data_IF_085387237614
#
_entry.id   IF_085387237614
#
_cell.length_a   1.000
_cell.length_b   1.000
_cell.length_c   1.000
_cell.angle_alpha   90.00
_cell.angle_beta   90.00
_cell.angle_gamma   90.00
#
_symmetry.space_group_name_H-M   'P 1'
#
loop_
_entity.id
_entity.type
_entity.pdbx_description
1 polymer ?
#
# COMPACT_ATOMS: atom_id res chain seq x y z
N UNK A 1 21.75 -9.90 4.15
CA UNK A 1 20.95 -10.65 5.01
C UNK A 1 20.45 -9.51 5.68
N UNK A 2 20.52 -8.68 6.25
CA UNK A 2 19.70 -7.76 7.35
C UNK A 2 19.29 -6.69 6.62
N UNK A 3 19.68 -6.17 5.52
CA UNK A 3 18.41 -5.69 4.58
C UNK A 3 17.16 -6.29 3.76
N UNK A 4 16.50 -7.67 3.95
CA UNK A 4 16.36 -8.57 3.64
C UNK A 4 14.92 -8.57 4.61
N UNK A 5 16.07 -9.04 6.06
CA UNK A 5 14.98 -9.49 7.39
C UNK A 5 14.28 -8.02 7.30
N UNK A 6 14.53 -6.79 7.51
CA UNK A 6 14.15 -5.42 7.47
C UNK A 6 12.67 -5.20 6.80
N UNK A 7 12.84 -5.98 5.34
CA UNK A 7 11.97 -5.54 4.30
C UNK A 7 10.30 -6.32 4.62
N UNK A 8 11.03 -7.93 5.29
CA UNK A 8 9.90 -8.86 5.55
C UNK A 8 9.90 -8.72 7.04
N UNK A 9 9.99 -8.09 8.18
CA UNK A 9 9.55 -7.18 9.29
C UNK A 9 8.52 -6.09 9.16
N UNK A 10 8.80 -5.32 7.84
CA UNK A 10 7.98 -4.09 7.46
C UNK A 10 6.61 -4.75 6.89
N UNK A 11 6.53 -5.37 5.91
CA UNK A 11 5.75 -6.28 5.90
C UNK A 11 4.62 -7.05 6.00
N UNK A 12 5.26 -7.50 7.16
CA UNK A 12 4.26 -8.11 8.30
C UNK A 12 3.47 -7.01 9.28
N UNK A 13 4.13 -6.26 9.87
CA UNK A 13 4.03 -5.15 10.14
C UNK A 13 2.48 -4.18 9.67
N UNK A 14 2.96 -4.20 7.77
CA UNK A 14 1.65 -3.48 7.37
C UNK A 14 0.42 -4.38 7.02
N UNK A 15 0.96 -5.67 7.00
CA UNK A 15 -0.26 -6.40 7.13
C UNK A 15 -1.15 -6.78 8.37
N UNK A 16 -0.36 -6.17 9.58
CA UNK A 16 -0.87 -6.74 10.77
C UNK A 16 -1.93 -5.19 11.13
N UNK A 17 -1.66 -4.13 10.31
CA UNK A 17 -2.41 -2.38 10.18
C UNK A 17 -3.58 -2.75 9.40
N UNK A 18 -3.46 -3.37 8.44
CA UNK A 18 -4.54 -3.81 7.31
C UNK A 18 -5.36 -4.62 8.28
N UNK A 19 -5.47 -5.58 8.63
CA UNK A 19 -6.09 -6.49 9.63
C UNK A 19 -7.01 -5.78 10.40
N UNK A 20 -6.22 -4.62 11.48
CA UNK A 20 -6.73 -4.08 12.45
C UNK A 20 -7.32 -3.23 11.92
N UNK A 21 -7.68 -2.61 10.88
CA UNK A 21 -8.19 -1.39 9.95
C UNK A 21 -9.65 -1.99 9.67
N UNK A 22 -9.32 -3.50 8.98
CA UNK A 22 -10.77 -4.15 8.35
C UNK A 22 -11.68 -4.61 9.70
N UNK A 23 -10.65 -5.28 10.41
CA UNK A 23 -11.48 -5.58 11.96
C UNK A 23 -12.79 -4.53 12.35
N UNK A 24 -11.71 -3.73 12.45
CA UNK A 24 -12.93 -2.33 12.52
C UNK A 24 -14.00 -1.91 11.93
N UNK A 25 -13.54 -1.58 10.82
CA UNK A 25 -14.47 -1.43 9.93
C UNK A 25 -15.35 -2.40 9.55
N UNK A 26 -15.14 -3.51 9.87
CA UNK A 26 -16.03 -4.49 9.58
C UNK A 26 -17.59 -4.59 10.89
N UNK A 27 -16.90 -4.02 12.53
CA UNK A 27 -17.95 -3.97 13.21
C UNK A 27 -18.37 -2.63 13.38
N UNK A 28 -18.16 -1.71 13.10
CA UNK A 28 -18.84 -0.10 12.28
C UNK A 28 -18.41 0.14 11.47
N UNK A 29 -19.05 0.28 10.44
CA UNK A 29 -18.87 1.17 9.16
C UNK A 29 -18.54 2.17 9.40
N UNK A 30 -17.46 2.69 9.47
CA UNK A 30 -16.94 4.08 9.26
C UNK A 30 -16.46 4.27 7.80
N UNK A 31 -16.61 6.44 7.50
CA UNK A 31 -15.72 6.39 6.17
C UNK A 31 -15.15 7.20 6.76
N UNK A 32 -13.16 7.22 6.55
CA UNK A 32 -12.63 8.06 6.89
C UNK A 32 -11.85 8.54 5.44
N UNK A 33 -12.53 9.78 5.38
CA UNK A 33 -11.66 10.89 3.95
C UNK A 33 -11.29 11.99 4.90
N UNK A 34 -9.83 11.88 4.82
CA UNK A 34 -9.03 12.78 5.33
C UNK A 34 -7.92 13.57 4.04
N UNK A 35 -8.48 14.67 3.38
CA UNK A 35 -7.85 15.52 2.52
C UNK A 35 -6.77 15.98 3.62
N UNK A 36 -5.30 15.69 3.13
CA UNK A 36 -3.58 16.09 3.59
C UNK A 36 -3.11 17.39 3.07
N UNK A 37 -4.01 17.68 1.55
CA UNK A 37 -3.66 19.08 1.25
C UNK A 37 -3.99 19.04 -0.27
N UNK A 38 -4.06 20.30 -1.20
CA UNK A 38 -4.21 20.35 -2.74
C UNK A 38 -3.15 20.00 -3.27
N UNK A 39 -2.83 19.28 -4.36
CA UNK A 39 -1.47 18.65 -4.95
C UNK A 39 -2.05 19.56 -6.62
N UNK A 40 -2.78 20.10 -6.57
CA UNK A 40 -2.94 21.37 -7.81
C UNK A 40 -4.12 22.11 -7.70
N UNK A 41 -3.64 23.39 -7.58
CA UNK A 41 -5.18 24.36 -7.18
C UNK A 41 -5.26 25.28 -8.68
N UNK A 42 -5.79 25.26 -9.63
CA UNK A 42 -6.80 26.51 -10.19
C UNK A 42 -7.98 26.52 -10.06
N UNK A 43 -8.12 27.64 -10.78
CA UNK A 43 -9.71 28.35 -10.60
C UNK A 43 -10.67 27.73 -10.95
N UNK A 44 -10.37 26.76 -11.89
CA UNK A 44 -11.35 25.52 -12.51
C UNK A 44 -11.45 23.90 -12.11
N UNK A 45 -10.27 23.94 -11.02
CA UNK A 45 -10.10 22.27 -11.00
C UNK A 45 -8.74 22.58 -9.74
N UNK A 46 -9.12 21.80 -8.67
CA UNK A 46 -8.43 21.47 -7.66
C UNK A 46 -9.07 20.40 -7.11
N UNK A 47 -7.17 19.60 -7.43
CA UNK A 47 -7.13 18.31 -7.18
C UNK A 47 -5.85 18.20 -5.63
N UNK A 48 -6.84 17.43 -4.63
CA UNK A 48 -6.95 17.54 -3.83
C UNK A 48 -5.85 15.77 -3.29
N UNK A 49 -5.09 15.84 -2.33
CA UNK A 49 -3.95 14.58 -2.08
C UNK A 49 -4.85 14.03 -0.89
N UNK A 50 -5.55 12.88 -0.54
CA UNK A 50 -6.18 12.85 0.61
C UNK A 50 -6.46 11.18 0.35
N UNK A 51 -6.16 10.42 1.46
CA UNK A 51 -7.00 9.30 2.08
C UNK A 51 -7.61 8.85 1.92
N UNK A 52 -8.90 8.03 1.41
CA UNK A 52 -10.25 7.41 2.06
C UNK A 52 -10.34 6.04 2.09
N UNK A 53 -10.42 5.82 3.84
CA UNK A 53 -10.59 4.26 4.19
C UNK A 53 -12.29 4.30 4.27
N UNK A 54 -13.18 3.03 3.33
CA UNK A 54 -13.88 2.55 3.72
C UNK A 54 -13.89 1.10 3.66
N UNK A 55 -15.18 0.34 4.09
CA UNK A 55 -14.87 -0.61 3.63
C UNK A 55 -14.77 -1.91 2.76
N UNK A 56 -15.25 -1.26 1.77
CA UNK A 56 -14.35 -1.88 0.30
C UNK A 56 -12.73 -2.03 0.15
N UNK A 57 -12.05 0.09 0.75
CA UNK A 57 -10.91 0.16 0.95
C UNK A 57 -9.81 -0.68 1.65
N UNK A 58 -10.83 -0.97 2.81
CA UNK A 58 -10.33 -1.73 3.73
C UNK A 58 -10.08 -3.38 3.20
N UNK A 59 -11.05 -3.67 2.74
CA UNK A 59 -10.92 -5.45 2.04
C UNK A 59 -9.97 -4.85 1.36
N UNK A 60 -9.85 -4.53 -0.03
CA UNK A 60 -8.65 -4.11 -0.72
C UNK A 60 -7.22 -4.12 -0.01
N UNK A 61 -7.37 -3.58 0.80
CA UNK A 61 -5.62 -3.70 1.77
C UNK A 61 -5.27 -4.58 2.15
N UNK A 62 -5.93 -5.52 2.94
CA UNK A 62 -5.97 -6.83 3.62
C UNK A 62 -5.36 -7.78 2.01
N UNK A 63 -6.01 -7.47 0.96
CA UNK A 63 -5.50 -8.52 -0.56
C UNK A 63 -4.36 -8.28 -0.51
N UNK A 64 -4.35 -6.60 -0.80
CA UNK A 64 -2.74 -6.27 -1.42
C UNK A 64 -1.64 -6.87 -0.29
N UNK A 65 -1.71 -6.00 0.78
CA UNK A 65 -0.50 -6.68 1.91
C UNK A 65 -0.62 -7.99 2.02
N UNK A 66 -1.40 -8.69 1.82
CA UNK A 66 -1.25 -10.14 2.07
C UNK A 66 -0.24 -10.96 0.27
N UNK A 67 -0.49 -10.65 -0.42
CA UNK A 67 0.04 -10.91 -1.90
C UNK A 67 1.36 -10.24 -2.05
N UNK A 68 1.10 -9.35 -1.51
CA UNK A 68 2.70 -8.34 -1.44
C UNK A 68 3.99 -9.43 -0.05
N UNK A 69 3.31 -9.34 0.82
CA UNK A 69 3.88 -10.62 1.74
C UNK A 69 4.60 -11.77 0.97
N UNK A 70 3.71 -12.54 0.38
CA UNK A 70 4.18 -13.88 -0.38
C UNK A 70 4.95 -13.43 -1.19
N UNK A 71 4.57 -12.40 -1.92
CA UNK A 71 5.82 -12.29 -3.21
C UNK A 71 7.28 -11.83 -2.65
N UNK A 72 7.22 -11.12 -1.60
CA UNK A 72 8.76 -11.11 -0.90
C UNK A 72 9.02 -12.10 0.04
N UNK A 73 8.41 -12.80 0.27
CA UNK A 73 8.90 -13.90 0.94
C UNK A 73 9.50 -15.02 -0.15
N UNK A 74 8.53 -15.30 -0.83
CA UNK A 74 8.64 -16.00 -1.98
C UNK A 74 10.50 -15.53 -3.02
N UNK A 75 10.47 -14.39 -2.76
CA UNK A 75 11.16 -13.75 -3.94
C UNK A 75 12.71 -13.77 -2.69
N UNK A 76 12.84 -13.80 -1.74
CA UNK A 76 14.17 -14.08 -0.55
C UNK A 76 14.76 -15.38 -1.13
N UNK A 77 13.84 -16.37 -0.95
CA UNK A 77 14.36 -17.56 -2.05
C UNK A 77 14.84 -18.22 -3.45
N UNK A 78 14.09 -17.52 -3.95
CA UNK A 78 14.40 -17.49 -5.38
C UNK A 78 15.24 -16.85 -6.10
N UNK A 79 15.76 -15.69 -5.71
CA UNK A 79 16.96 -14.77 -5.84
C UNK A 79 18.03 -14.87 -5.03
N UNK A 80 18.36 -15.69 -4.20
CA UNK A 80 19.15 -16.56 -3.72
C UNK A 80 20.38 -16.43 -3.94
N UNK A 81 20.33 -16.61 -5.54
CA UNK A 81 21.70 -17.25 -6.03
C UNK A 81 22.09 -15.96 -7.09
N UNK A 82 21.64 -14.62 -7.02
CA UNK A 82 21.47 -13.44 -7.99
C UNK A 82 22.32 -12.58 -7.33
N UNK A 83 23.31 -11.82 -7.70
CA UNK A 83 24.02 -10.79 -7.40
C UNK A 83 22.64 -9.22 -7.03
N UNK A 84 22.31 -9.06 -7.88
CA UNK A 84 21.52 -8.03 -7.92
C UNK A 84 20.15 -8.34 -7.31
N UNK A 85 19.94 -8.52 -6.57
CA UNK A 85 19.03 -8.92 -4.96
C UNK A 85 18.29 -7.58 -4.69
N UNK A 86 18.88 -6.70 -4.48
CA UNK A 86 18.70 -5.36 -3.80
C UNK A 86 17.87 -4.18 -4.70
N UNK A 87 18.25 -4.29 -5.91
CA UNK A 87 17.48 -3.69 -6.99
C UNK A 87 15.78 -4.02 -7.27
N UNK A 88 15.90 -5.61 -7.30
CA UNK A 88 14.50 -6.38 -7.45
C UNK A 88 13.67 -5.90 -6.54
N UNK A 89 14.10 -5.91 -5.11
CA UNK A 89 13.69 -5.76 -3.73
C UNK A 89 12.99 -4.26 -3.70
N UNK A 90 13.96 -3.12 -4.38
CA UNK A 90 13.53 -1.95 -4.31
C UNK A 90 11.78 -1.72 -5.51
N UNK A 91 12.20 -2.57 -6.74
CA UNK A 91 10.67 -2.61 -7.27
C UNK A 91 10.47 -3.10 -6.83
N UNK A 92 10.14 -4.40 -6.00
CA UNK A 92 8.93 -5.16 -5.57
C UNK A 92 8.12 -4.22 -4.37
N UNK A 93 8.71 -3.52 -3.90
CA UNK A 93 8.38 -2.06 -2.56
C UNK A 93 7.88 -1.39 -3.41
N UNK A 94 8.69 -0.73 -4.50
CA UNK A 94 7.90 0.68 -5.39
C UNK A 94 5.96 -0.30 -5.97
N UNK A 95 6.50 -1.49 -6.04
CA UNK A 95 5.19 -1.93 -7.20
C UNK A 95 4.13 -1.92 -5.67
N UNK A 96 4.69 -2.34 -4.69
CA UNK A 96 3.44 -2.52 -3.34
C UNK A 96 3.24 -1.40 -2.87
N UNK A 97 4.38 -0.52 -2.95
CA UNK A 97 3.95 1.23 -2.71
C UNK A 97 2.77 2.03 -3.72
N UNK A 98 2.68 1.52 -5.36
CA UNK A 98 1.99 2.51 -6.05
C UNK A 98 0.27 1.88 -5.70
N UNK A 99 0.38 0.62 -5.82
CA UNK A 99 -0.41 -0.44 -5.25
C UNK A 99 -1.35 0.12 -3.84
N UNK A 100 -0.91 0.10 -2.89
CA UNK A 100 -1.10 1.35 -2.12
C UNK A 100 -1.60 2.24 -1.90
N UNK A 101 -0.99 3.24 -2.81
CA UNK A 101 -1.83 4.77 -3.51
C UNK A 101 -2.64 4.48 -4.22
N UNK A 102 -2.61 3.08 -5.05
CA UNK A 102 -4.15 3.27 -6.02
C UNK A 102 -5.61 2.90 -4.96
N UNK A 103 -5.42 2.42 -4.31
CA UNK A 103 -6.66 1.75 -3.08
C UNK A 103 -6.39 2.43 -2.31
N UNK A 104 -5.88 3.46 -2.02
CA UNK A 104 -5.88 4.34 -0.61
C UNK A 104 -6.85 5.87 -1.02
N UNK A 105 -6.62 6.25 -2.72
CA UNK A 105 -6.94 7.41 -3.52
C UNK A 105 -8.49 7.80 -2.94
N UNK A 106 -8.12 9.35 -3.19
CA UNK A 106 -9.99 9.67 -2.38
C UNK A 106 -10.46 10.62 -4.04
N UNK A 107 -9.57 10.55 -5.17
CA UNK A 107 -10.09 11.00 -6.18
C UNK A 107 -9.46 10.42 -7.15
N UNK A 108 -9.99 10.39 -8.73
CA UNK A 108 -9.58 9.84 -9.76
C UNK A 108 -7.80 10.06 -10.16
N UNK A 109 -7.79 11.42 -10.09
CA UNK A 109 -6.23 11.32 -10.58
C UNK A 109 -5.18 10.65 -9.85
N UNK A 110 -5.44 10.43 -8.33
CA UNK A 110 -4.69 9.78 -7.64
C UNK A 110 -4.47 8.77 -7.53
N UNK A 111 -5.77 7.91 -8.25
CA UNK A 111 -6.25 6.68 -8.79
C UNK A 111 -5.30 6.31 -9.97
N UNK A 112 -5.02 7.19 -10.86
CA UNK A 112 -4.25 7.28 -11.99
C UNK A 112 -2.92 6.99 -11.95
N UNK A 113 -1.90 7.54 -10.37
CA UNK A 113 -1.11 7.82 -10.40
C UNK A 113 -0.26 6.43 -9.47
N UNK A 114 -1.22 6.15 -8.45
CA UNK A 114 -1.38 4.38 -8.46
C UNK A 114 -1.47 3.48 -9.02
#
# INVERSE_FOLDING_TARGET
MGSIAFICTNSIFMLLLSLFFFIENFKSPFLIDYSIGSWFSTELINIEYGIKIDQLTSSMLVVITTISLFAQIYSVEYMYFDPHKPRFFSYLAMFTFFMLILVCSNNLFLMFVG
#
